data_IF_582894533597
#
_entry.id   IF_582894533597
#
_cell.length_a   1.000
_cell.length_b   1.000
_cell.length_c   1.000
_cell.angle_alpha   90.00
_cell.angle_beta   90.00
_cell.angle_gamma   90.00
#
_symmetry.space_group_name_H-M   'P 1'
#
loop_
_entity.id
_entity.type
_entity.pdbx_description
1 polymer ?
#
# COMPACT_ATOMS: atom_id res chain seq x y z
N UNK A 1 49.07 79.46 60.37
CA UNK A 1 49.34 77.43 60.56
C UNK A 1 48.46 76.83 61.00
N UNK A 2 47.43 76.10 59.67
CA UNK A 2 47.39 74.96 59.47
C UNK A 2 46.50 74.32 58.47
N UNK A 3 47.06 73.07 57.78
CA UNK A 3 46.27 72.45 56.66
C UNK A 3 45.49 71.79 56.28
N UNK A 4 43.88 71.73 55.69
CA UNK A 4 43.10 71.04 55.12
C UNK A 4 43.17 71.02 53.71
N UNK A 5 43.12 69.78 53.33
CA UNK A 5 42.87 69.28 52.11
C UNK A 5 41.62 69.18 52.14
N UNK A 6 41.35 68.85 50.59
CA UNK A 6 39.48 68.96 50.04
C UNK A 6 39.74 67.09 49.50
N UNK A 7 38.68 66.40 50.23
CA UNK A 7 38.85 65.21 50.04
C UNK A 7 37.52 64.93 48.24
N UNK A 8 38.48 64.26 47.43
CA UNK A 8 37.37 64.05 45.86
C UNK A 8 36.47 62.53 46.21
N UNK A 9 35.16 62.90 46.52
CA UNK A 9 34.74 61.88 46.49
C UNK A 9 33.75 62.20 44.93
N UNK A 10 34.71 61.09 44.10
CA UNK A 10 33.88 60.40 42.76
C UNK A 10 33.41 59.15 42.70
N UNK A 11 31.89 59.38 42.91
CA UNK A 11 30.89 58.18 43.36
C UNK A 11 31.35 57.40 41.93
N UNK A 12 32.11 56.48 41.43
CA UNK A 12 31.87 55.26 40.56
C UNK A 12 30.83 54.60 40.22
N UNK A 13 30.19 55.24 38.77
CA UNK A 13 29.16 54.96 38.25
C UNK A 13 28.97 53.91 37.57
N UNK A 14 30.25 53.04 37.37
CA UNK A 14 30.80 52.62 36.15
C UNK A 14 30.53 51.02 36.20
N UNK A 15 30.13 50.55 37.48
CA UNK A 15 29.90 49.49 38.09
C UNK A 15 28.58 48.20 37.28
N UNK A 16 27.98 49.35 37.26
CA UNK A 16 26.18 48.90 36.85
C UNK A 16 26.19 48.58 35.61
N UNK A 17 26.34 49.88 34.71
CA UNK A 17 26.64 49.52 33.06
C UNK A 17 27.50 48.82 32.41
N UNK A 18 28.35 47.93 33.11
CA UNK A 18 29.37 46.91 32.84
C UNK A 18 28.70 45.79 32.92
N UNK A 19 27.88 45.89 34.54
CA UNK A 19 27.42 44.32 34.20
C UNK A 19 26.22 44.40 33.43
N UNK A 20 24.99 45.47 33.83
CA UNK A 20 23.83 45.44 32.19
C UNK A 20 24.40 44.76 30.41
N UNK A 21 25.51 45.15 30.26
CA UNK A 21 26.14 44.98 28.78
C UNK A 21 26.17 43.59 28.76
N UNK A 22 27.27 43.21 29.74
CA UNK A 22 27.92 41.82 29.77
C UNK A 22 26.09 40.76 30.07
N UNK A 23 24.96 41.09 30.39
CA UNK A 23 23.95 40.25 30.67
C UNK A 23 23.15 40.44 29.23
N UNK A 24 23.15 41.28 28.67
CA UNK A 24 22.75 41.88 27.45
C UNK A 24 23.23 40.98 26.06
N UNK A 25 24.22 41.02 26.39
CA UNK A 25 25.28 40.18 25.46
C UNK A 25 24.69 38.19 25.55
N UNK A 26 25.09 38.27 26.68
CA UNK A 26 25.11 37.32 27.08
C UNK A 26 23.49 36.45 26.67
N UNK A 27 22.28 37.43 26.72
CA UNK A 27 20.72 37.24 26.37
C UNK A 27 21.04 36.71 24.75
N UNK A 28 21.86 37.89 24.45
CA UNK A 28 21.79 37.79 22.69
C UNK A 28 22.67 36.71 22.53
N UNK A 29 23.64 36.74 23.40
CA UNK A 29 24.24 35.16 22.66
C UNK A 29 23.09 33.75 23.06
N UNK A 30 22.52 33.46 24.17
CA UNK A 30 21.42 32.50 24.53
C UNK A 30 20.28 32.48 23.26
N UNK A 31 19.75 33.73 22.89
CA UNK A 31 18.66 33.70 22.01
C UNK A 31 19.26 33.68 20.30
N UNK A 32 20.65 34.10 20.35
CA UNK A 32 21.46 33.21 18.95
C UNK A 32 21.45 31.95 18.91
N UNK A 33 21.79 31.14 19.72
CA UNK A 33 21.84 29.77 20.23
C UNK A 33 20.57 29.15 20.10
N UNK A 34 19.42 29.34 20.63
CA UNK A 34 18.20 29.45 20.68
C UNK A 34 17.40 29.27 19.46
N UNK A 35 17.97 30.03 18.47
CA UNK A 35 17.24 30.55 17.23
C UNK A 35 18.30 29.75 16.15
N UNK A 36 19.50 29.27 16.80
CA UNK A 36 20.55 28.66 15.05
C UNK A 36 19.78 26.99 15.57
N UNK A 37 19.51 26.87 16.92
CA UNK A 37 19.10 25.10 17.10
C UNK A 37 17.75 25.13 16.59
N UNK A 38 17.25 26.16 16.51
CA UNK A 38 15.41 25.93 16.73
C UNK A 38 15.53 25.76 14.35
N UNK A 39 16.46 26.53 14.01
CA UNK A 39 16.70 26.58 12.84
C UNK A 39 17.23 25.41 12.60
N UNK A 40 18.24 24.50 12.39
CA UNK A 40 18.78 23.63 12.73
C UNK A 40 17.89 22.54 12.82
N UNK A 41 16.83 22.53 14.08
CA UNK A 41 15.71 21.56 13.83
C UNK A 41 14.67 21.91 12.50
N UNK A 42 13.99 22.64 12.40
CA UNK A 42 13.68 23.51 11.49
C UNK A 42 13.77 22.17 10.59
N UNK A 43 15.06 22.72 9.99
CA UNK A 43 15.47 22.11 8.67
C UNK A 43 15.74 20.37 8.57
N UNK A 44 15.89 19.83 9.82
CA UNK A 44 16.28 18.60 9.85
C UNK A 44 14.86 17.84 9.80
N UNK A 45 13.12 18.68 10.32
CA UNK A 45 11.99 17.93 9.82
C UNK A 45 11.74 18.43 8.64
N UNK A 46 11.56 19.30 8.14
CA UNK A 46 11.31 19.25 6.86
C UNK A 46 12.03 18.04 6.32
N UNK A 47 13.30 18.37 5.93
CA UNK A 47 13.59 16.99 5.22
C UNK A 47 12.79 15.37 5.73
N UNK A 48 12.18 15.48 6.57
CA UNK A 48 11.35 13.75 6.75
C UNK A 48 9.88 13.88 6.45
N UNK A 49 9.40 15.29 5.70
CA UNK A 49 7.94 15.23 5.54
C UNK A 49 7.25 15.01 7.11
N UNK A 50 7.06 15.33 7.58
CA UNK A 50 6.81 15.36 8.71
C UNK A 50 6.73 16.22 9.75
N UNK A 51 5.22 16.11 10.49
CA UNK A 51 4.28 16.80 11.20
C UNK A 51 5.05 16.70 12.69
N UNK A 52 5.67 17.31 13.03
CA UNK A 52 5.57 17.57 14.26
C UNK A 52 4.54 18.28 15.81
N UNK A 53 3.90 17.19 16.52
CA UNK A 53 2.91 17.66 17.11
C UNK A 53 2.94 17.95 18.72
N UNK A 54 2.12 18.83 19.48
CA UNK A 54 2.41 18.92 20.80
C UNK A 54 0.68 18.90 21.45
N UNK A 55 0.45 18.17 22.21
CA UNK A 55 -1.10 18.06 22.90
C UNK A 55 -1.10 18.23 24.45
N UNK A 56 -2.01 19.01 24.69
CA UNK A 56 -2.46 19.12 26.01
C UNK A 56 -3.57 18.26 26.36
N UNK A 57 -3.79 16.94 27.32
CA UNK A 57 -4.66 16.23 26.92
C UNK A 57 -5.91 16.70 27.80
N UNK A 58 -5.54 16.99 28.90
CA UNK A 58 -6.24 17.77 30.05
C UNK A 58 -7.37 18.86 29.39
N UNK A 59 -6.47 19.95 28.51
CA UNK A 59 -6.72 20.87 28.10
C UNK A 59 -7.95 21.04 27.20
N UNK A 60 -7.52 19.63 26.22
CA UNK A 60 -7.69 19.44 24.53
C UNK A 60 -7.01 20.48 23.58
N UNK A 61 -5.48 20.91 23.62
CA UNK A 61 -5.30 21.98 23.46
C UNK A 61 -4.16 21.45 22.79
N UNK A 62 -4.09 21.91 21.40
CA UNK A 62 -2.80 21.90 20.60
C UNK A 62 -2.02 22.97 21.44
N UNK A 63 -0.52 22.28 21.82
CA UNK A 63 0.60 23.30 21.89
C UNK A 63 0.96 23.78 21.58
N UNK A 64 1.57 22.83 19.95
CA UNK A 64 2.36 22.87 18.85
C UNK A 64 1.95 22.28 17.66
N UNK A 65 2.09 22.66 16.67
CA UNK A 65 2.17 21.99 15.27
C UNK A 65 3.66 22.28 14.27
N UNK A 66 4.44 21.87 14.11
CA UNK A 66 4.77 22.34 12.92
C UNK A 66 4.49 22.73 11.43
N UNK A 67 5.33 23.53 10.70
CA UNK A 67 4.88 24.16 9.60
C UNK A 67 4.57 23.05 8.42
N UNK A 68 4.86 22.09 8.72
CA UNK A 68 4.85 20.99 7.82
C UNK A 68 3.44 20.08 7.59
N UNK A 69 2.71 20.44 8.75
CA UNK A 69 0.80 20.26 8.70
C UNK A 69 0.49 21.05 7.47
N UNK A 70 0.70 22.26 7.02
CA UNK A 70 0.01 23.06 6.33
C UNK A 70 0.07 22.27 5.24
N UNK A 71 1.49 21.51 4.69
CA UNK A 71 1.74 21.27 3.27
C UNK A 71 0.80 19.96 3.62
N UNK A 72 1.04 19.25 4.60
CA UNK A 72 0.72 17.14 4.35
C UNK A 72 -0.57 17.46 4.80
N UNK A 73 -1.41 17.93 5.35
CA UNK A 73 -2.84 18.43 5.70
C UNK A 73 -3.83 19.45 4.70
N UNK A 74 -2.82 20.05 4.38
CA UNK A 74 -3.73 21.07 3.49
C UNK A 74 -4.85 22.26 3.99
N UNK A 75 -4.55 22.04 5.77
CA UNK A 75 -5.62 23.06 6.14
C UNK A 75 -4.74 23.58 7.18
N UNK A 76 -5.06 24.85 7.73
CA UNK A 76 -4.48 25.96 8.19
C UNK A 76 -4.08 25.66 9.76
N UNK A 77 -2.73 25.59 10.46
CA UNK A 77 -2.38 25.34 11.49
C UNK A 77 -2.95 26.12 12.40
N UNK A 78 -3.40 27.30 12.30
CA UNK A 78 -3.96 28.60 12.66
C UNK A 78 -5.69 28.10 13.25
N UNK A 79 -6.09 27.23 12.61
CA UNK A 79 -7.42 26.53 13.28
C UNK A 79 -7.08 25.48 14.02
N UNK A 80 -6.20 24.63 13.14
CA UNK A 80 -6.50 23.33 14.56
C UNK A 80 -5.55 24.01 15.26
N UNK A 81 -4.86 24.73 15.85
CA UNK A 81 -4.22 25.75 17.57
C UNK A 81 -5.89 25.96 17.99
N UNK A 82 -6.51 26.57 17.58
CA UNK A 82 -8.29 27.32 17.77
C UNK A 82 -9.19 26.03 17.84
N UNK A 83 -9.06 24.75 17.05
CA UNK A 83 -9.89 23.94 17.49
C UNK A 83 -9.63 22.89 17.35
N UNK A 84 -8.93 22.03 18.26
CA UNK A 84 -8.39 20.19 18.21
C UNK A 84 -9.56 19.39 17.65
N UNK A 85 -10.55 19.59 16.90
CA UNK A 85 -11.38 19.01 16.58
C UNK A 85 -11.09 19.11 15.11
N UNK A 86 -10.87 20.02 14.50
CA UNK A 86 -9.80 20.14 13.02
C UNK A 86 -9.11 18.48 12.95
N UNK A 87 -8.43 18.49 13.84
CA UNK A 87 -7.80 16.83 13.50
C UNK A 87 -8.30 15.99 12.98
N UNK A 88 -9.74 15.76 13.99
CA UNK A 88 -10.53 14.85 14.12
C UNK A 88 -11.30 14.50 12.79
N UNK A 89 -11.50 15.84 12.17
CA UNK A 89 -12.42 16.48 11.02
C UNK A 89 -11.20 16.07 9.88
N UNK A 90 -10.09 16.05 9.89
CA UNK A 90 -9.38 15.62 8.96
C UNK A 90 -9.37 13.84 8.79
N UNK A 91 -9.45 13.43 9.91
CA UNK A 91 -9.17 11.98 9.44
C UNK A 91 -10.12 10.74 8.44
N UNK A 92 -10.10 10.29 8.24
CA UNK A 92 -10.83 9.39 7.01
C UNK A 92 -12.07 8.29 7.92
N UNK A 93 -13.32 8.77 7.34
CA UNK A 93 -14.26 8.72 8.19
C UNK A 93 -14.52 6.72 9.14
N UNK A 94 -13.93 6.01 7.83
CA UNK A 94 -13.56 4.36 8.23
C UNK A 94 -12.36 4.23 9.53
N UNK A 95 -11.36 5.33 9.62
CA UNK A 95 -10.49 5.09 10.60
C UNK A 95 -10.47 6.04 12.04
N UNK A 96 -11.55 6.77 11.81
CA UNK A 96 -11.97 7.96 12.88
C UNK A 96 -11.71 6.97 14.27
N UNK A 97 -12.44 5.97 14.65
CA UNK A 97 -12.39 5.29 15.54
C UNK A 97 -11.24 4.25 16.08
N UNK A 98 -10.36 4.07 15.45
CA UNK A 98 -9.29 3.62 15.22
C UNK A 98 -7.96 5.13 15.94
N UNK A 99 -8.16 5.47 15.29
CA UNK A 99 -7.19 7.12 15.28
C UNK A 99 -7.31 7.36 16.74
N UNK A 100 -9.02 7.64 17.30
CA UNK A 100 -9.10 7.91 18.49
C UNK A 100 -8.72 7.25 19.49
N UNK A 101 -8.93 5.76 19.21
CA UNK A 101 -8.14 4.48 20.40
C UNK A 101 -6.99 4.69 20.31
N UNK A 102 -6.20 5.02 19.71
CA UNK A 102 -4.61 4.47 19.71
C UNK A 102 -3.77 5.66 20.18
N UNK A 103 -4.87 6.84 19.88
CA UNK A 103 -4.01 8.20 20.90
C UNK A 103 -4.34 7.92 22.07
N UNK A 104 -5.75 7.73 22.94
CA UNK A 104 -6.05 7.12 23.96
C UNK A 104 -5.09 6.18 24.67
N UNK A 105 -4.93 5.06 23.64
CA UNK A 105 -3.54 4.27 24.27
C UNK A 105 -2.47 4.72 25.08
N UNK A 106 -1.61 6.05 24.86
CA UNK A 106 -0.97 6.49 24.81
C UNK A 106 -0.98 7.23 26.43
N UNK A 107 -2.05 7.45 26.85
CA UNK A 107 -2.28 7.31 28.37
C UNK A 107 -1.99 6.18 29.46
N UNK A 108 -1.98 4.89 28.76
CA UNK A 108 -1.76 3.74 29.34
C UNK A 108 -0.93 2.92 29.02
N UNK A 109 0.04 3.24 27.90
CA UNK A 109 1.35 2.73 27.62
C UNK A 109 2.25 3.29 27.43
N UNK A 110 2.36 4.89 27.51
CA UNK A 110 3.43 6.30 27.44
C UNK A 110 3.78 6.17 25.99
N UNK A 111 3.45 5.18 25.31
CA UNK A 111 3.77 5.23 23.90
C UNK A 111 3.66 4.68 23.09
N UNK A 112 3.16 5.14 21.68
CA UNK A 112 2.53 4.97 20.72
C UNK A 112 3.00 4.48 19.72
N UNK A 113 3.83 3.60 18.94
CA UNK A 113 4.63 3.94 17.63
C UNK A 113 4.54 3.36 16.48
N UNK A 114 3.55 2.73 16.63
CA UNK A 114 2.46 1.91 15.23
C UNK A 114 1.34 2.21 15.10
N UNK A 115 0.95 3.74 14.98
CA UNK A 115 -0.20 4.06 14.54
C UNK A 115 -0.43 4.57 12.58
N UNK A 116 -0.88 4.05 11.91
CA UNK A 116 -1.19 3.99 10.38
C UNK A 116 -2.29 4.58 10.53
N UNK A 117 -3.08 6.06 10.00
CA UNK A 117 -4.59 6.00 9.23
C UNK A 117 -4.13 6.76 8.31
N UNK A 118 -5.69 7.37 7.44
CA UNK A 118 -5.73 8.29 6.67
C UNK A 118 -6.58 9.12 7.01
N UNK A 119 -5.59 10.71 6.32
CA UNK A 119 -6.57 11.75 6.42
C UNK A 119 -6.70 12.05 4.89
N UNK A 120 -8.01 12.86 5.06
CA UNK A 120 -8.41 13.93 3.90
C UNK A 120 -7.95 14.72 3.96
N UNK A 121 -7.33 15.07 3.11
CA UNK A 121 -6.35 16.42 3.09
C UNK A 121 -7.79 17.69 2.67
N UNK A 122 -7.27 19.24 2.97
CA UNK A 122 -8.32 20.63 2.44
C UNK A 122 -8.54 20.26 1.15
N UNK A 123 -8.05 19.38 0.02
CA UNK A 123 -8.17 19.14 -1.46
C UNK A 123 -8.92 18.16 -1.39
N UNK A 124 -9.34 17.02 -0.13
CA UNK A 124 -10.04 16.20 -1.12
C UNK A 124 -9.47 14.85 -1.11
N UNK A 125 -8.04 15.10 -1.25
CA UNK A 125 -6.90 13.82 -1.28
C UNK A 125 -7.12 12.76 -0.09
N UNK A 126 -6.72 11.18 -0.30
CA UNK A 126 -6.67 10.83 0.59
C UNK A 126 -5.20 10.38 1.42
N UNK A 127 -4.33 10.88 2.09
CA UNK A 127 -3.24 10.46 2.43
C UNK A 127 -3.19 9.74 4.16
N UNK A 128 -2.05 9.11 3.60
CA UNK A 128 -1.77 7.96 4.97
C UNK A 128 -0.43 8.60 5.79
N UNK A 129 -0.83 8.66 6.95
CA UNK A 129 0.39 8.66 7.96
C UNK A 129 0.60 7.55 9.11
N UNK A 130 2.21 7.56 9.11
CA UNK A 130 2.49 7.07 10.16
C UNK A 130 2.83 7.73 11.11
N UNK A 131 1.99 7.53 12.61
CA UNK A 131 1.93 8.99 13.67
C UNK A 131 3.00 8.27 15.03
N UNK A 132 3.71 8.44 15.35
CA UNK A 132 4.18 7.84 16.91
C UNK A 132 4.42 8.56 17.76
N UNK A 133 4.05 8.84 18.58
CA UNK A 133 3.63 9.45 19.90
C UNK A 133 3.76 8.82 21.12
N UNK A 134 4.71 10.25 22.05
CA UNK A 134 4.70 9.68 23.76
C UNK A 134 4.10 10.88 24.44
N UNK A 135 4.03 10.19 25.60
CA UNK A 135 4.06 11.16 26.76
C UNK A 135 5.05 11.82 27.37
N UNK A 136 5.07 13.27 27.34
CA UNK A 136 6.45 13.96 28.30
C UNK A 136 6.03 14.14 29.53
N UNK A 137 7.41 13.11 29.94
CA UNK A 137 7.37 13.30 31.71
C UNK A 137 8.20 14.06 32.22
N UNK A 138 7.85 15.62 31.46
CA UNK A 138 8.69 16.71 32.31
C UNK A 138 7.90 17.18 33.50
N UNK A 139 8.10 16.41 34.83
CA UNK A 139 7.64 16.82 36.03
C UNK A 139 6.09 16.19 36.85
N UNK A 140 6.66 15.66 37.84
CA UNK A 140 5.58 15.21 39.00
C UNK A 140 4.67 16.88 39.06
N UNK A 141 3.48 16.15 38.51
CA UNK A 141 2.06 17.19 39.07
C UNK A 141 1.77 18.10 38.17
N UNK A 142 2.41 18.17 36.95
CA UNK A 142 1.88 19.37 36.29
C UNK A 142 1.51 18.69 34.86
N UNK A 143 0.42 18.86 34.18
CA UNK A 143 -0.14 18.25 32.96
C UNK A 143 0.45 17.07 31.92
N UNK A 144 -0.41 16.14 31.93
CA UNK A 144 -0.40 15.08 30.35
C UNK A 144 -0.05 15.88 28.76
N UNK A 145 1.09 15.82 28.71
CA UNK A 145 1.70 16.75 27.56
C UNK A 145 1.99 15.25 26.70
N UNK A 146 1.55 14.79 25.25
CA UNK A 146 1.50 14.25 24.43
C UNK A 146 2.17 15.12 23.12
N UNK A 147 3.04 14.47 22.82
CA UNK A 147 4.46 14.79 21.93
C UNK A 147 4.49 13.75 21.38
N UNK A 148 4.03 14.03 19.31
CA UNK A 148 4.33 13.29 18.47
C UNK A 148 4.64 13.64 17.03
N UNK A 149 5.35 12.84 16.21
CA UNK A 149 5.46 13.12 14.60
C UNK A 149 4.76 12.00 13.91
N UNK A 150 4.28 12.54 13.16
CA UNK A 150 3.50 12.28 11.92
C UNK A 150 3.77 12.60 10.35
N UNK A 151 4.84 10.94 10.00
CA UNK A 151 5.05 11.06 8.85
C UNK A 151 3.96 11.08 7.09
N UNK A 152 4.09 11.10 6.48
CA UNK A 152 3.34 11.18 5.65
C UNK A 152 4.09 10.25 4.56
N UNK A 153 3.58 9.01 4.88
CA UNK A 153 3.45 7.74 4.10
C UNK A 153 2.78 7.46 2.88
N UNK A 154 2.42 8.27 2.70
CA UNK A 154 1.37 7.97 1.33
C UNK A 154 2.15 7.28 -0.15
N UNK A 155 2.85 8.03 -0.34
CA UNK A 155 4.15 7.65 -1.15
C UNK A 155 4.97 6.21 -0.95
N UNK A 156 5.17 5.93 0.01
CA UNK A 156 5.36 4.35 0.71
C UNK A 156 4.31 3.50 0.21
N UNK A 157 2.93 3.83 0.71
CA UNK A 157 1.99 2.74 0.34
C UNK A 157 1.56 2.51 -0.91
N UNK A 158 1.32 3.81 -1.40
CA UNK A 158 1.25 3.31 -3.21
C UNK A 158 2.49 2.50 -3.98
N UNK A 159 3.80 2.95 -3.34
CA UNK A 159 4.74 2.19 -4.27
C UNK A 159 4.89 0.49 -3.60
N UNK A 160 4.47 0.43 -1.95
CA UNK A 160 4.30 -0.72 -1.46
C UNK A 160 2.97 -1.62 -2.32
N UNK A 161 1.96 -0.80 -2.86
CA UNK A 161 1.03 -0.97 -3.76
C UNK A 161 1.68 -1.60 -5.04
N UNK A 162 2.12 -1.12 -5.68
CA UNK A 162 2.78 -1.34 -6.59
C UNK A 162 3.81 -2.49 -7.46
N UNK A 163 4.60 -2.80 -5.91
CA UNK A 163 5.71 -3.61 -5.86
C UNK A 163 4.27 -5.16 -5.62
N UNK A 164 3.65 -4.81 -4.67
CA UNK A 164 2.87 -6.06 -4.52
C UNK A 164 1.75 -7.13 -5.53
N UNK A 165 1.10 -5.69 -6.59
CA UNK A 165 0.49 -5.69 -7.77
C UNK A 165 1.68 -5.97 -8.69
N UNK A 166 2.97 -5.80 -9.03
CA UNK A 166 4.01 -6.40 -9.93
C UNK A 166 4.53 -7.87 -9.50
N UNK A 167 4.75 -8.11 -8.24
CA UNK A 167 4.88 -9.12 -7.62
C UNK A 167 3.52 -10.61 -7.91
N UNK A 168 2.38 -10.06 -8.14
CA UNK A 168 1.75 -10.55 -7.82
C UNK A 168 0.95 -10.83 -9.80
N UNK A 169 0.84 -9.89 -10.12
CA UNK A 169 0.21 -9.29 -11.79
C UNK A 169 0.50 -9.53 -12.61
N UNK A 170 0.67 -10.16 -13.36
CA UNK A 170 0.93 -10.45 -14.94
C UNK A 170 0.47 -8.85 -15.53
N UNK A 171 1.49 -7.92 -16.23
CA UNK A 171 1.28 -6.65 -16.57
C UNK A 171 0.36 -6.38 -17.85
N UNK A 172 0.76 -7.50 -18.79
CA UNK A 172 -0.39 -7.26 -19.79
C UNK A 172 -1.34 -7.57 -19.66
N UNK A 173 -2.16 -8.45 -19.05
CA UNK A 173 -3.17 -9.08 -18.82
C UNK A 173 -4.16 -8.88 -17.69
N UNK A 174 -3.49 -8.39 -16.75
CA UNK A 174 -3.42 -7.92 -15.26
C UNK A 174 -4.78 -8.75 -14.71
N UNK A 175 -3.98 -10.69 -14.73
CA UNK A 175 -4.48 -11.62 -14.16
C UNK A 175 -3.27 -12.17 -13.27
N UNK A 176 -3.82 -13.40 -12.46
CA UNK A 176 -2.14 -13.67 -11.74
C UNK A 176 -1.21 -13.73 -12.72
N UNK A 177 0.24 -13.73 -12.38
CA UNK A 177 1.21 -14.37 -12.67
C UNK A 177 1.14 -15.50 -12.79
N UNK A 178 2.38 -15.56 -13.54
CA UNK A 178 2.99 -17.41 -13.12
C UNK A 178 3.14 -17.52 -11.89
N UNK A 179 4.33 -16.95 -11.26
CA UNK A 179 5.20 -17.27 -9.95
C UNK A 179 3.64 -17.39 -9.15
N UNK A 180 2.66 -16.19 -8.88
CA UNK A 180 2.00 -15.95 -7.95
C UNK A 180 0.28 -17.22 -8.12
N UNK A 181 0.46 -17.33 -9.02
CA UNK A 181 -0.49 -18.54 -9.40
C UNK A 181 -0.44 -19.65 -8.78
N UNK A 182 0.89 -20.18 -9.21
CA UNK A 182 1.89 -21.39 -8.55
C UNK A 182 1.64 -21.62 -7.19
N UNK A 183 2.15 -20.48 -6.43
CA UNK A 183 2.07 -20.05 -5.20
C UNK A 183 0.35 -20.23 -4.19
N UNK A 184 -0.31 -19.48 -4.75
CA UNK A 184 -1.88 -19.85 -4.31
C UNK A 184 -2.28 -21.52 -5.03
N UNK A 185 -2.18 -21.42 -6.27
CA UNK A 185 -2.66 -23.38 -6.58
C UNK A 185 -1.83 -24.05 -5.57
N UNK A 186 -0.55 -24.27 -5.29
CA UNK A 186 -0.06 -25.28 -4.12
C UNK A 186 -0.74 -25.09 -2.68
N UNK A 187 -0.77 -23.97 -2.37
CA UNK A 187 -1.45 -23.44 -1.24
C UNK A 187 -3.33 -24.31 -1.07
N UNK A 188 -3.87 -24.22 -2.55
CA UNK A 188 -5.18 -24.48 -2.62
C UNK A 188 -5.14 -26.30 -2.89
N UNK A 189 -4.13 -26.78 -3.57
CA UNK A 189 -3.80 -28.49 -3.45
C UNK A 189 -3.80 -29.01 -2.20
N UNK A 190 -2.52 -27.98 -1.18
CA UNK A 190 -1.96 -28.64 0.27
C UNK A 190 -3.77 -28.56 1.03
N UNK A 191 -4.48 -27.83 0.87
CA UNK A 191 -5.59 -27.20 1.21
C UNK A 191 -6.84 -28.34 1.27
N UNK A 192 -7.15 -28.70 -0.35
CA UNK A 192 -7.89 -29.81 -0.67
C UNK A 192 -7.66 -31.05 0.03
N UNK A 193 -6.40 -31.12 -0.59
CA UNK A 193 -5.91 -33.27 0.28
C UNK A 193 -5.84 -33.17 1.33
N UNK A 194 -5.82 -32.03 2.36
CA UNK A 194 -5.53 -31.80 3.93
C UNK A 194 -7.09 -32.89 4.47
N UNK A 195 -8.12 -31.53 3.57
CA UNK A 195 -9.67 -31.65 4.26
C UNK A 195 -10.26 -32.69 3.14
N UNK A 196 -9.96 -33.45 2.41
CA UNK A 196 -10.84 -34.17 1.47
C UNK A 196 -11.38 -33.83 0.49
N UNK A 197 -11.06 -32.57 -0.07
CA UNK A 197 -12.08 -31.63 -0.51
C UNK A 197 -11.41 -31.39 -2.28
N UNK A 198 -12.96 -31.38 -3.11
CA UNK A 198 -12.52 -32.01 -4.23
C UNK A 198 -11.75 -30.63 -4.62
N UNK A 199 -10.67 -30.51 -6.22
CA UNK A 199 -10.20 -29.41 -6.85
C UNK A 199 -9.68 -30.12 -8.31
N UNK A 200 -10.17 -28.92 -8.85
CA UNK A 200 -9.73 -29.37 -10.46
C UNK A 200 -8.78 -28.22 -10.93
N UNK A 201 -8.05 -28.57 -11.83
CA UNK A 201 -6.95 -27.76 -12.37
C UNK A 201 -7.33 -28.06 -14.05
N UNK A 202 -7.16 -26.71 -14.94
CA UNK A 202 -6.94 -25.95 -16.25
C UNK A 202 -6.26 -25.59 -16.62
N UNK A 203 -5.63 -26.24 -17.78
CA UNK A 203 -4.30 -25.86 -18.61
C UNK A 203 -5.30 -25.13 -19.69
N UNK A 204 -4.97 -24.15 -20.30
CA UNK A 204 -4.73 -23.35 -21.92
C UNK A 204 -4.54 -22.82 -22.24
N UNK A 205 -4.59 -23.28 -23.53
CA UNK A 205 -3.72 -22.64 -24.32
C UNK A 205 -4.42 -21.79 -25.85
N UNK A 206 -4.05 -20.52 -26.23
CA UNK A 206 -4.58 -19.68 -27.69
C UNK A 206 -3.94 -20.48 -29.24
N UNK A 207 -5.17 -21.19 -29.41
CA UNK A 207 -5.02 -21.59 -31.10
C UNK A 207 -4.22 -21.15 -32.27
N UNK A 208 -3.12 -21.57 -32.35
CA UNK A 208 -2.64 -20.75 -33.72
C UNK A 208 -2.66 -19.33 -33.06
N UNK A 209 -2.00 -19.05 -32.30
CA UNK A 209 -1.47 -17.70 -31.84
C UNK A 209 -0.49 -16.36 -31.95
N UNK A 210 0.53 -17.81 -32.59
CA UNK A 210 1.73 -17.36 -33.37
C UNK A 210 1.59 -16.88 -34.85
N UNK A 211 0.48 -17.42 -35.24
CA UNK A 211 -0.04 -17.64 -36.86
C UNK A 211 -0.79 -15.57 -36.42
N UNK A 212 -1.19 -15.28 -35.49
CA UNK A 212 -1.77 -13.78 -34.94
C UNK A 212 -1.08 -13.29 -35.25
N UNK A 213 -0.33 -13.59 -34.11
CA UNK A 213 1.38 -12.48 -34.49
C UNK A 213 1.87 -12.40 -35.41
N UNK A 214 2.10 -13.25 -36.36
CA UNK A 214 2.89 -13.24 -37.77
C UNK A 214 1.91 -12.42 -38.57
N UNK A 215 0.62 -12.43 -38.55
CA UNK A 215 -0.28 -11.73 -39.55
C UNK A 215 -0.80 -10.69 -39.28
N UNK A 216 -0.62 -10.18 -37.74
CA UNK A 216 -1.42 -9.15 -37.29
C UNK A 216 -0.33 -8.09 -36.65
N UNK A 217 0.74 -8.46 -36.04
CA UNK A 217 1.78 -7.93 -35.10
C UNK A 217 1.59 -8.71 -34.18
N UNK A 218 2.45 -7.87 -32.79
CA UNK A 218 2.27 -8.20 -31.73
C UNK A 218 1.15 -7.18 -30.45
N UNK A 219 0.87 -6.51 -31.16
CA UNK A 219 -0.27 -5.23 -29.88
C UNK A 219 -1.50 -5.94 -30.66
N UNK A 220 -1.48 -6.70 -31.94
CA UNK A 220 -3.17 -7.71 -32.03
C UNK A 220 -3.19 -8.48 -31.09
N UNK A 221 -2.08 -9.58 -30.81
CA UNK A 221 -1.69 -10.48 -30.15
C UNK A 221 -1.75 -10.23 -28.86
N UNK A 222 -1.74 -9.07 -27.80
CA UNK A 222 -1.47 -8.38 -26.68
C UNK A 222 -3.35 -8.17 -26.66
N UNK A 223 -4.10 -7.66 -27.48
CA UNK A 223 -5.33 -7.78 -27.42
C UNK A 223 -6.15 -8.50 -26.91
N UNK A 224 -5.54 -9.96 -28.10
CA UNK A 224 -6.32 -11.41 -28.07
C UNK A 224 -6.09 -12.11 -26.32
N UNK A 225 -4.71 -12.21 -25.83
CA UNK A 225 -4.29 -12.05 -24.58
C UNK A 225 -5.17 -11.37 -23.52
N UNK A 226 -5.48 -9.85 -23.58
CA UNK A 226 -6.27 -9.01 -22.99
C UNK A 226 -7.80 -9.51 -22.71
N UNK A 227 -8.07 -9.56 -23.86
CA UNK A 227 -10.12 -10.33 -23.90
C UNK A 227 -10.14 -11.79 -23.40
N UNK A 228 -9.29 -12.64 -23.24
CA UNK A 228 -9.06 -13.42 -22.95
C UNK A 228 -8.66 -13.87 -21.45
N UNK A 229 -8.00 -12.86 -20.65
CA UNK A 229 -7.85 -12.56 -19.19
C UNK A 229 -9.34 -12.29 -18.60
N UNK A 230 -9.82 -11.29 -19.56
CA UNK A 230 -11.54 -10.57 -19.16
C UNK A 230 -12.43 -11.87 -19.06
N UNK A 231 -12.19 -12.38 -20.34
CA UNK A 231 -13.14 -13.73 -20.17
C UNK A 231 -13.17 -14.63 -18.83
N UNK A 232 -12.01 -14.55 -18.36
CA UNK A 232 -11.32 -15.79 -17.25
C UNK A 232 -12.37 -14.93 -16.25
N UNK A 233 -11.80 -13.79 -15.92
CA UNK A 233 -12.39 -12.75 -14.72
C UNK A 233 -13.72 -12.69 -14.48
N UNK A 234 -14.44 -12.83 -16.17
CA UNK A 234 -15.80 -12.67 -15.94
C UNK A 234 -16.43 -13.92 -15.47
N UNK A 235 -15.84 -14.74 -15.88
CA UNK A 235 -16.54 -16.43 -15.72
C UNK A 235 -16.12 -17.30 -14.42
N UNK A 236 -14.86 -16.75 -14.22
CA UNK A 236 -14.55 -17.38 -12.74
C UNK A 236 -15.52 -17.06 -11.50
N UNK A 237 -15.37 -17.47 -10.61
CA UNK A 237 -16.30 -16.98 -9.48
C UNK A 237 -14.94 -16.48 -8.48
N UNK A 238 -15.63 -15.93 -7.40
CA UNK A 238 -14.64 -15.46 -6.09
C UNK A 238 -14.31 -16.78 -5.36
N UNK A 239 -12.76 -16.84 -5.34
CA UNK A 239 -12.29 -18.02 -4.69
C UNK A 239 -11.42 -18.83 -5.74
N UNK A 240 -11.83 -18.97 -7.27
CA UNK A 240 -11.32 -19.36 -8.43
C UNK A 240 -9.92 -18.83 -8.57
N UNK A 241 -8.51 -19.75 -8.87
CA UNK A 241 -7.86 -18.95 -9.07
C UNK A 241 -7.31 -19.26 -10.93
N UNK A 242 -6.84 -17.89 -11.53
CA UNK A 242 -6.88 -17.56 -12.60
C UNK A 242 -5.40 -16.77 -13.12
N UNK A 243 -4.65 -17.11 -13.73
CA UNK A 243 -3.40 -16.63 -14.18
C UNK A 243 -2.82 -16.89 -15.45
N UNK A 244 -2.17 -15.89 -16.36
CA UNK A 244 -1.22 -16.22 -17.33
C UNK A 244 0.17 -16.59 -16.94
N UNK A 245 0.33 -18.16 -17.54
CA UNK A 245 1.59 -18.96 -16.95
C UNK A 245 2.35 -19.14 -17.67
N UNK A 246 2.07 -18.19 -19.03
CA UNK A 246 3.36 -18.44 -20.35
C UNK A 246 2.70 -17.69 -21.80
N UNK A 247 3.70 -17.74 -22.36
CA UNK A 247 3.07 -16.95 -23.60
C UNK A 247 1.73 -16.93 -23.97
N UNK A 248 1.22 -17.47 -24.28
CA UNK A 248 -0.15 -17.82 -25.00
C UNK A 248 -1.04 -18.53 -23.98
N UNK A 249 -0.53 -19.31 -22.88
CA UNK A 249 -0.64 -20.19 -21.78
C UNK A 249 -1.06 -19.96 -20.84
N UNK A 250 -2.87 -20.04 -20.40
CA UNK A 250 -3.38 -19.62 -18.90
C UNK A 250 -3.96 -21.01 -18.15
N UNK A 251 -3.72 -20.77 -17.00
CA UNK A 251 -3.91 -21.70 -16.06
C UNK A 251 -5.26 -21.20 -14.91
N UNK A 252 -5.92 -22.16 -14.50
CA UNK A 252 -7.02 -22.11 -13.74
C UNK A 252 -6.88 -23.51 -12.50
N UNK A 253 -7.12 -22.89 -10.81
CA UNK A 253 -7.42 -23.71 -10.66
C UNK A 253 -9.25 -23.56 -9.79
N UNK A 254 -9.78 -24.55 -9.56
CA UNK A 254 -11.20 -24.58 -8.94
C UNK A 254 -11.44 -25.11 -7.30
N UNK A 255 -11.03 -24.47 -6.54
CA UNK A 255 -10.95 -24.84 -5.23
C UNK A 255 -12.65 -25.29 -5.07
N UNK A 256 -12.48 -26.96 -4.14
CA UNK A 256 -14.22 -26.99 -4.02
C UNK A 256 -15.17 -27.53 -5.26
N UNK A 257 -14.60 -27.65 -6.74
CA UNK A 257 -15.53 -28.24 -7.65
C UNK A 257 -14.63 -29.87 -8.01
N UNK A 258 -15.92 -30.51 -8.24
CA UNK A 258 -15.42 -31.61 -9.14
C UNK A 258 -14.95 -31.86 -10.53
N UNK A 259 -14.43 -32.25 -11.16
CA UNK A 259 -14.16 -32.39 -12.53
C UNK A 259 -15.55 -32.06 -13.64
N UNK A 260 -16.66 -32.69 -13.36
CA UNK A 260 -17.84 -32.57 -14.06
C UNK A 260 -18.45 -31.08 -13.74
N UNK A 261 -18.27 -30.38 -12.95
CA UNK A 261 -18.74 -28.91 -12.22
C UNK A 261 -17.56 -28.09 -13.00
N UNK A 262 -16.17 -28.13 -13.05
CA UNK A 262 -14.81 -27.57 -13.87
C UNK A 262 -15.38 -27.60 -15.10
N UNK A 263 -15.38 -28.56 -15.45
CA UNK A 263 -15.65 -29.47 -17.50
C UNK A 263 -16.86 -27.99 -17.56
N UNK A 264 -17.92 -27.42 -16.62
CA UNK A 264 -19.10 -26.89 -17.30
C UNK A 264 -18.11 -25.68 -17.40
N UNK A 265 -17.52 -25.07 -16.15
CA UNK A 265 -17.04 -23.71 -16.12
C UNK A 265 -16.35 -23.22 -17.26
N UNK A 266 -14.80 -24.52 -17.86
CA UNK A 266 -14.13 -24.81 -18.88
C UNK A 266 -14.72 -24.44 -20.35
N UNK A 267 -15.67 -25.63 -20.70
CA UNK A 267 -17.06 -25.35 -21.91
C UNK A 267 -17.87 -23.87 -21.72
N UNK A 268 -18.09 -23.02 -21.00
CA UNK A 268 -18.35 -21.80 -20.70
C UNK A 268 -17.35 -20.90 -21.22
N UNK A 269 -16.20 -21.02 -20.19
CA UNK A 269 -14.80 -19.99 -20.78
C UNK A 269 -14.67 -20.08 -22.37
N UNK A 270 -14.51 -22.07 -22.78
CA UNK A 270 -14.29 -21.72 -24.67
C UNK A 270 -15.54 -21.28 -25.39
N UNK A 271 -16.54 -21.04 -24.70
CA UNK A 271 -17.62 -20.57 -25.22
C UNK A 271 -17.65 -19.00 -26.10
N UNK A 272 -17.23 -18.28 -24.66
CA UNK A 272 -17.18 -17.22 -24.65
C UNK A 272 -15.70 -16.82 -25.48
N UNK A 273 -15.05 -17.10 -25.35
CA UNK A 273 -13.54 -16.95 -26.57
C UNK A 273 -13.86 -17.02 -27.38
N UNK A 274 -14.31 -18.41 -28.22
CA UNK A 274 -14.79 -18.32 -29.62
C UNK A 274 -15.72 -17.39 -30.13
N UNK A 275 -16.84 -16.67 -29.25
CA UNK A 275 -17.31 -15.51 -29.29
C UNK A 275 -16.79 -14.14 -29.78
N UNK A 276 -15.58 -14.33 -29.05
CA UNK A 276 -14.75 -12.93 -29.38
C UNK A 276 -14.57 -12.84 -30.80
N UNK A 277 -14.86 -11.44 -31.07
CA UNK A 277 -14.51 -10.84 -32.26
C UNK A 277 -13.33 -9.77 -32.56
N UNK A 278 -12.10 -10.29 -32.99
CA UNK A 278 -11.31 -9.29 -33.40
C UNK A 278 -11.38 -8.55 -34.70
N UNK A 279 -10.54 -7.50 -34.79
CA UNK A 279 -10.37 -6.96 -36.07
C UNK A 279 -9.61 -5.92 -36.11
N UNK A 280 -8.23 -6.16 -37.81
CA UNK A 280 -7.58 -5.59 -38.25
C UNK A 280 -7.64 -4.81 -39.51
N UNK A 281 -7.84 -3.75 -39.15
CA UNK A 281 -8.58 -2.78 -40.54
C UNK A 281 -9.84 -3.45 -41.05
N UNK A 282 -10.02 -3.93 -42.15
CA UNK A 282 -11.46 -4.57 -42.78
C UNK A 282 -11.58 -6.36 -42.22
N UNK A 283 -10.10 -6.83 -41.81
CA UNK A 283 -10.73 -8.11 -41.47
C UNK A 283 -11.20 -8.23 -40.25
N UNK A 284 -12.31 -9.75 -40.08
CA UNK A 284 -12.32 -9.77 -38.81
C UNK A 284 -11.98 -11.28 -38.80
N UNK A 285 -11.66 -11.68 -37.61
CA UNK A 285 -11.33 -13.08 -37.04
C UNK A 285 -11.99 -13.68 -35.57
N UNK A 286 -12.10 -14.82 -35.44
CA UNK A 286 -12.06 -15.06 -33.91
C UNK A 286 -11.00 -16.24 -33.56
N UNK A 287 -10.59 -16.59 -32.22
CA UNK A 287 -9.56 -16.98 -31.83
C UNK A 287 -10.39 -18.23 -31.06
N UNK A 288 -9.58 -19.21 -31.02
CA UNK A 288 -9.93 -20.74 -30.35
C UNK A 288 -9.39 -21.00 -29.40
N UNK A 289 -9.02 -21.70 -28.41
CA UNK A 289 -8.33 -22.65 -26.93
C UNK A 289 -8.13 -24.02 -26.99
N UNK A 290 -7.51 -24.89 -26.98
CA UNK A 290 -7.20 -25.54 -26.89
C UNK A 290 -7.40 -25.81 -25.24
N UNK A 291 -7.68 -27.10 -24.12
CA UNK A 291 -7.89 -27.26 -23.16
C UNK A 291 -7.39 -28.33 -21.96
N UNK A 292 -7.35 -28.65 -21.04
CA UNK A 292 -6.48 -29.62 -20.59
C UNK A 292 -7.07 -30.04 -18.91
N UNK A 293 -8.07 -30.43 -18.71
CA UNK A 293 -9.24 -30.62 -17.54
C UNK A 293 -8.30 -31.41 -16.98
N UNK A 294 -8.07 -31.53 -15.65
CA UNK A 294 -7.75 -32.67 -14.44
C UNK A 294 -8.65 -32.35 -12.91
N UNK A 295 -9.12 -33.39 -12.24
CA UNK A 295 -9.06 -33.23 -10.97
C UNK A 295 -7.76 -33.67 -10.25
N UNK A 296 -8.21 -33.60 -8.73
CA UNK A 296 -7.50 -33.78 -7.79
C UNK A 296 -7.70 -35.63 -7.62
N UNK A 297 -7.14 -36.44 -7.57
CA UNK A 297 -6.84 -38.03 -7.00
C UNK A 297 -6.21 -37.91 -5.85
N UNK A 298 -6.55 -39.11 -5.29
CA UNK A 298 -6.39 -40.22 -4.40
C UNK A 298 -4.07 -40.38 -4.51
N UNK A 299 -3.82 -40.20 -5.44
CA UNK A 299 -2.72 -40.95 -5.92
C UNK A 299 -1.40 -39.59 -6.22
N UNK A 300 -2.27 -38.20 -6.07
CA UNK A 300 -1.44 -37.20 -6.24
C UNK A 300 -0.64 -36.65 -5.08
N UNK A 301 0.59 -36.29 -4.89
CA UNK A 301 1.71 -36.35 -4.00
C UNK A 301 1.84 -34.64 -4.27
N UNK A 302 1.92 -34.27 -5.11
CA UNK A 302 2.07 -32.54 -5.65
C UNK A 302 1.03 -32.10 -6.41
N UNK A 303 1.22 -31.13 -6.72
CA UNK A 303 0.34 -30.37 -7.86
C UNK A 303 1.19 -30.46 -9.07
N UNK A 304 1.80 -30.48 -8.97
CA UNK A 304 2.89 -30.79 -10.72
C UNK A 304 2.67 -32.26 -11.12
N UNK A 305 1.75 -33.34 -10.55
CA UNK A 305 1.28 -34.05 -11.05
C UNK A 305 -0.25 -33.76 -12.02
N UNK A 306 -0.78 -32.61 -11.32
CA UNK A 306 -1.89 -32.57 -11.75
C UNK A 306 -1.50 -31.44 -12.87
N UNK A 307 -0.29 -30.66 -12.80
CA UNK A 307 0.14 -29.74 -14.59
C UNK A 307 0.30 -30.75 -14.94
N UNK A 308 1.23 -31.93 -15.17
CA UNK A 308 1.73 -32.92 -15.97
C UNK A 308 0.33 -33.56 -16.90
N UNK A 309 -0.63 -33.88 -16.15
CA UNK A 309 -1.75 -34.75 -16.68
C UNK A 309 -2.58 -33.36 -16.96
N UNK A 310 -2.93 -32.23 -16.81
CA UNK A 310 -3.29 -30.85 -17.83
C UNK A 310 -2.70 -30.75 -18.75
N UNK A 311 -1.41 -30.65 -18.58
CA UNK A 311 -0.59 -30.55 -19.55
C UNK A 311 -0.54 -31.49 -20.93
N UNK A 312 -0.68 -33.09 -20.54
CA UNK A 312 -0.74 -33.96 -21.66
C UNK A 312 -2.13 -33.79 -22.38
N UNK A 313 -3.01 -33.69 -21.52
CA UNK A 313 -4.46 -33.91 -21.91
C UNK A 313 -4.91 -32.47 -23.08
N UNK A 314 -4.20 -31.09 -22.90
CA UNK A 314 -4.40 -29.74 -23.46
C UNK A 314 -3.43 -30.50 -25.17
N UNK A 315 -2.15 -30.87 -24.72
CA UNK A 315 -1.77 -31.21 -26.49
C UNK A 315 -2.42 -32.50 -26.85
N UNK A 316 -3.06 -33.52 -26.30
CA UNK A 316 -3.74 -34.12 -27.15
C UNK A 316 -5.51 -33.22 -27.41
N UNK A 317 -6.20 -32.23 -26.77
CA UNK A 317 -6.68 -31.21 -27.43
C UNK A 317 -6.59 -30.63 -28.50
N UNK A 318 -5.15 -29.99 -28.35
CA UNK A 318 -4.43 -29.42 -30.07
C UNK A 318 -4.33 -30.53 -30.75
N UNK A 319 -3.76 -32.06 -30.84
CA UNK A 319 -3.65 -33.27 -31.60
C UNK A 319 -5.05 -33.35 -31.94
N UNK A 320 -6.21 -33.56 -31.51
CA UNK A 320 -7.33 -33.94 -32.27
C UNK A 320 -8.10 -33.18 -32.66
N UNK A 321 -7.60 -31.81 -32.97
CA UNK A 321 -8.08 -30.54 -34.40
C UNK A 321 -8.70 -29.59 -33.19
N UNK A 322 -7.93 -29.53 -32.38
CA UNK A 322 -8.05 -28.22 -31.51
C UNK A 322 -9.42 -27.42 -30.77
N UNK A 323 -10.02 -26.08 -30.18
CA UNK A 323 -11.09 -25.84 -29.74
C UNK A 323 -11.97 -27.36 -28.79
N UNK A 324 -11.54 -27.65 -28.28
CA UNK A 324 -11.46 -28.49 -27.54
C UNK A 324 -11.59 -28.74 -25.49
N UNK A 325 -11.74 -29.42 -25.40
CA UNK A 325 -11.32 -29.88 -23.80
C UNK A 325 -11.31 -31.16 -23.81
N UNK A 326 -9.95 -31.51 -23.49
CA UNK A 326 -9.80 -33.03 -22.61
C UNK A 326 -9.42 -33.36 -21.36
N UNK A 327 -10.00 -34.52 -20.81
CA UNK A 327 -10.19 -34.44 -19.51
C UNK A 327 -9.01 -35.66 -19.37
N UNK A 328 -7.96 -35.18 -18.58
CA UNK A 328 -6.77 -36.27 -18.09
C UNK A 328 -6.60 -36.75 -16.56
#
# INVERSE_FOLDING_TARGET
>A
MAKERPSSHTGDSRPEAAQMLLALLHAQGEVARLSEREQLFSSLLDSVNAVLWAFDWEKRQVLYISPAYERIYGRSASLLMADFNEWRDAIHPDDLDYAERSLAQVLVKGTVEDREYRIVNGQGEVRWLSDKCYINQQREGERVIIVGIAEDITEKKHLEGELKRLATTDVLTQSSNRRHFFECARQAFNRARDNGTPLAFLLLDIDDFKLINDSYGHPEGDQVLQRIADSGKTILRRGDLFGRIGGEEFAAVFPGCSAEVAAQIAERLQREIERLAFSHGEQRYSVTISQGLTALSAQDTDLDSLFSRADAAMYQAKREGKNRIVCG
#
